data_IF_246218215599
#
_entry.id   IF_246218215599
#
_cell.length_a   1.000
_cell.length_b   1.000
_cell.length_c   1.000
_cell.angle_alpha   90.00
_cell.angle_beta   90.00
_cell.angle_gamma   90.00
#
_symmetry.space_group_name_H-M   'P 1'
#
loop_
_entity.id
_entity.type
_entity.pdbx_description
1 polymer ?
#
# COMPACT_ATOMS: atom_id res chain seq x y z
N UNK A 1 29.80 3.67 -72.13
CA UNK A 1 28.06 3.69 -71.11
C UNK A 1 27.45 2.74 -70.92
N UNK A 2 27.36 2.26 -69.45
CA UNK A 2 26.44 1.60 -68.83
C UNK A 2 26.73 1.52 -67.71
N UNK A 3 26.29 2.48 -66.50
CA UNK A 3 26.49 2.09 -65.29
C UNK A 3 25.60 1.17 -64.70
N UNK A 4 26.16 0.63 -64.01
CA UNK A 4 25.89 -0.79 -63.04
C UNK A 4 25.56 -0.08 -61.70
N UNK A 5 24.01 -0.25 -61.70
CA UNK A 5 23.64 0.93 -60.43
C UNK A 5 23.29 -0.64 -59.14
N UNK A 6 24.44 -0.73 -58.18
CA UNK A 6 23.92 -1.39 -57.26
C UNK A 6 22.99 -1.09 -55.73
N UNK A 7 21.95 -1.48 -56.07
CA UNK A 7 20.86 -1.68 -55.06
C UNK A 7 20.91 -1.64 -53.43
N UNK A 8 21.26 -1.40 -52.63
CA UNK A 8 21.68 -1.53 -51.37
C UNK A 8 20.76 -1.64 -50.74
N UNK A 9 19.51 -2.55 -50.49
CA UNK A 9 18.88 -2.88 -49.81
C UNK A 9 19.24 -3.05 -47.72
N UNK A 10 19.28 -1.65 -47.83
CA UNK A 10 19.35 -1.18 -46.72
C UNK A 10 18.16 -1.53 -45.63
N UNK A 11 17.74 -2.92 -45.12
CA UNK A 11 16.33 -2.94 -44.04
C UNK A 11 16.77 -1.74 -43.15
N UNK A 12 15.59 -1.19 -42.47
CA UNK A 12 15.75 -0.39 -41.41
C UNK A 12 16.05 -1.06 -40.26
N UNK A 13 16.58 0.02 -38.95
CA UNK A 13 16.92 -0.79 -38.04
C UNK A 13 15.56 -1.03 -37.26
N UNK A 14 15.82 -2.31 -36.93
CA UNK A 14 14.48 -2.85 -36.33
C UNK A 14 14.55 -1.85 -34.76
N UNK A 15 13.63 -1.17 -34.47
CA UNK A 15 13.10 -0.09 -33.55
C UNK A 15 12.78 -0.83 -32.24
N UNK A 16 13.79 -1.27 -31.51
CA UNK A 16 13.04 -1.85 -29.88
C UNK A 16 11.72 -0.95 -29.50
N UNK A 17 11.13 -1.62 -29.22
CA UNK A 17 9.58 -1.42 -29.05
C UNK A 17 9.76 -0.94 -27.67
N UNK A 18 9.88 0.30 -27.66
CA UNK A 18 9.88 0.83 -25.99
C UNK A 18 8.64 0.23 -25.54
N UNK A 19 9.19 0.17 -24.18
CA UNK A 19 7.87 -0.75 -23.41
C UNK A 19 7.38 0.20 -23.02
N UNK A 20 5.72 -0.24 -22.90
CA UNK A 20 4.89 0.66 -22.74
C UNK A 20 5.24 0.97 -21.09
N UNK A 21 5.24 2.67 -21.06
CA UNK A 21 4.53 2.87 -19.39
C UNK A 21 4.20 2.07 -18.75
N UNK A 22 5.07 1.57 -17.44
CA UNK A 22 4.20 0.84 -16.49
C UNK A 22 3.93 -0.53 -16.82
N UNK A 23 5.06 -1.34 -17.84
CA UNK A 23 5.03 -2.61 -18.24
C UNK A 23 6.43 -2.87 -18.11
N UNK A 24 7.59 -1.99 -17.68
CA UNK A 24 8.83 -1.57 -17.30
C UNK A 24 8.83 -2.73 -16.38
N UNK A 25 9.59 -4.06 -16.21
CA UNK A 25 10.40 -4.84 -15.51
C UNK A 25 10.87 -3.45 -14.57
N UNK A 26 10.53 -4.28 -13.22
CA UNK A 26 11.43 -4.04 -12.28
C UNK A 26 11.86 -4.94 -11.60
N UNK A 27 13.35 -4.82 -11.24
CA UNK A 27 14.37 -6.07 -10.65
C UNK A 27 13.99 -6.21 -9.42
N UNK A 28 14.29 -7.10 -8.78
CA UNK A 28 14.50 -7.37 -6.98
C UNK A 28 14.79 -6.88 -6.62
N UNK A 29 14.53 -5.93 -5.73
CA UNK A 29 15.27 -5.10 -4.55
C UNK A 29 14.69 -4.74 -3.22
N UNK A 30 15.62 -4.15 -2.41
CA UNK A 30 15.38 -3.83 -1.09
C UNK A 30 14.82 -2.63 -1.00
N UNK A 31 13.40 -2.33 -0.31
CA UNK A 31 13.13 -0.64 0.06
C UNK A 31 13.25 -0.33 1.14
N UNK A 32 13.82 0.53 1.74
CA UNK A 32 13.82 0.83 3.10
C UNK A 32 12.78 2.37 3.41
N UNK A 33 11.88 2.45 4.53
CA UNK A 33 11.46 3.63 5.07
C UNK A 33 12.51 4.56 5.68
N UNK A 34 12.86 5.85 5.79
CA UNK A 34 13.07 6.42 6.21
C UNK A 34 12.45 7.71 6.67
N UNK A 35 11.75 8.10 7.76
CA UNK A 35 10.83 9.31 8.10
C UNK A 35 9.52 8.93 6.91
N UNK A 36 9.79 9.52 5.90
CA UNK A 36 8.94 9.90 5.24
C UNK A 36 9.41 9.37 3.13
N UNK A 37 10.53 9.30 3.43
CA UNK A 37 11.13 8.77 2.45
C UNK A 37 11.45 6.93 1.71
N UNK A 38 11.62 6.70 0.83
CA UNK A 38 11.57 5.32 0.72
C UNK A 38 12.67 5.27 -0.60
N UNK A 39 13.71 4.35 -0.10
CA UNK A 39 15.20 4.17 -0.58
C UNK A 39 15.38 2.77 -0.90
N UNK A 40 16.27 2.70 -1.92
CA UNK A 40 16.72 1.30 -1.79
C UNK A 40 18.20 1.19 -1.77
N UNK A 41 17.94 -0.45 -0.83
CA UNK A 41 19.22 -0.63 -0.41
C UNK A 41 19.45 -0.03 1.33
N UNK A 42 19.54 0.91 0.99
CA UNK A 42 20.44 1.30 2.17
C UNK A 42 19.56 3.38 2.04
N UNK A 43 19.42 3.53 3.85
CA UNK A 43 18.53 4.80 4.01
C UNK A 43 19.21 6.36 3.27
N UNK A 44 21.00 5.93 3.07
CA UNK A 44 21.45 7.15 2.76
C UNK A 44 21.48 6.92 1.01
N UNK A 45 21.08 6.19 0.19
CA UNK A 45 20.65 5.76 -1.42
C UNK A 45 19.67 7.59 -1.57
N UNK A 46 19.51 7.63 -2.57
CA UNK A 46 18.50 8.37 -3.26
C UNK A 46 17.14 7.96 -3.30
N UNK A 47 16.36 8.90 -2.62
CA UNK A 47 15.15 8.28 -2.54
C UNK A 47 14.54 8.41 -3.97
N UNK A 48 13.32 6.97 -3.82
CA UNK A 48 13.01 6.53 -5.27
C UNK A 48 10.98 6.99 -5.18
N UNK A 49 10.76 6.95 -3.78
CA UNK A 49 9.62 7.70 -3.37
C UNK A 49 9.58 8.50 -2.32
N UNK A 50 8.50 9.33 -2.25
CA UNK A 50 8.34 10.22 -1.24
C UNK A 50 6.66 10.27 -0.72
N UNK A 51 6.32 10.20 0.68
CA UNK A 51 4.84 10.28 1.27
C UNK A 51 4.57 11.63 1.67
N UNK A 52 3.44 12.16 1.34
CA UNK A 52 3.25 13.75 2.43
C UNK A 52 3.65 13.62 3.94
N UNK A 53 3.38 12.60 4.31
CA UNK A 53 3.05 12.90 5.54
C UNK A 53 4.22 11.34 6.08
N UNK A 54 4.64 11.10 7.46
CA UNK A 54 5.51 10.19 8.09
C UNK A 54 4.64 9.46 8.59
N UNK A 55 4.09 7.83 7.49
CA UNK A 55 2.95 6.80 8.36
C UNK A 55 3.53 6.22 8.95
N UNK A 56 4.73 5.78 9.93
CA UNK A 56 5.13 5.10 11.21
C UNK A 56 4.31 5.76 12.43
N UNK A 57 4.29 7.04 12.16
CA UNK A 57 3.51 7.49 13.59
C UNK A 57 2.50 8.27 13.76
N UNK A 58 1.88 8.53 12.45
CA UNK A 58 0.76 8.92 12.32
C UNK A 58 -0.51 8.35 13.19
N UNK A 59 -1.72 9.22 13.85
CA UNK A 59 -2.80 9.04 14.40
C UNK A 59 -3.68 8.81 13.80
N UNK A 60 -5.36 8.39 13.94
CA UNK A 60 -5.73 7.60 13.54
C UNK A 60 -6.77 8.82 13.07
N UNK A 61 -6.61 10.07 13.38
CA UNK A 61 -6.95 11.30 12.56
C UNK A 61 -6.59 11.86 11.52
N UNK A 62 -5.55 10.75 10.75
CA UNK A 62 -5.16 11.46 9.68
C UNK A 62 -5.97 10.41 8.88
N UNK A 63 -6.53 11.10 7.21
CA UNK A 63 -7.44 10.19 6.24
C UNK A 63 -6.76 9.72 5.10
N UNK A 64 -5.60 10.87 4.45
CA UNK A 64 -4.93 10.41 3.94
C UNK A 64 -3.70 10.70 3.54
N UNK A 65 -2.80 9.87 2.82
CA UNK A 65 -1.38 10.54 1.99
C UNK A 65 -1.08 10.39 0.84
N UNK A 66 -0.52 11.41 0.52
CA UNK A 66 0.04 11.14 -0.85
C UNK A 66 1.37 10.14 -1.02
N UNK A 67 1.60 9.11 -2.24
CA UNK A 67 2.34 8.71 -2.21
C UNK A 67 2.76 9.55 -4.11
N UNK A 68 4.62 10.02 -3.68
CA UNK A 68 5.15 10.69 -5.24
C UNK A 68 6.23 9.57 -5.39
N UNK A 69 6.14 9.64 -6.91
CA UNK A 69 7.53 8.83 -7.45
C UNK A 69 8.76 10.02 -7.64
N UNK A 70 9.73 9.28 -7.44
CA UNK A 70 11.05 10.44 -8.03
C UNK A 70 11.08 10.19 -9.02
N UNK A 71 11.17 11.08 -10.30
CA UNK A 71 11.75 10.87 -11.50
C UNK A 71 12.96 11.59 -11.39
N UNK A 72 14.22 11.00 -11.75
CA UNK A 72 15.14 12.62 -12.38
C UNK A 72 14.85 12.78 -13.57
N UNK A 73 15.02 14.04 -13.72
CA UNK A 73 15.03 14.52 -15.43
C UNK A 73 16.13 14.51 -16.26
N UNK A 74 16.32 14.65 -17.75
CA UNK A 74 17.17 14.71 -18.29
C UNK A 74 18.58 15.99 -17.92
N UNK A 75 17.77 16.71 -17.31
CA UNK A 75 18.84 18.17 -16.91
C UNK A 75 19.30 17.77 -15.34
N UNK A 76 19.21 16.83 -14.56
CA UNK A 76 19.52 16.66 -13.11
C UNK A 76 18.40 16.86 -12.51
N UNK A 77 17.37 17.42 -12.64
CA UNK A 77 17.03 18.22 -11.41
C UNK A 77 15.55 16.76 -11.22
N UNK A 78 15.24 16.52 -9.89
CA UNK A 78 14.13 15.87 -9.83
C UNK A 78 12.92 16.52 -9.62
N UNK A 79 12.05 15.06 -10.46
CA UNK A 79 10.73 15.40 -10.59
C UNK A 79 10.00 14.67 -9.40
N UNK A 80 8.68 14.95 -8.43
CA UNK A 80 7.77 14.41 -7.69
C UNK A 80 6.59 14.01 -8.77
N UNK A 81 6.16 12.87 -8.80
CA UNK A 81 5.13 12.64 -9.19
C UNK A 81 4.07 11.62 -8.90
N UNK A 82 3.08 12.30 -8.16
CA UNK A 82 1.91 11.71 -7.52
C UNK A 82 1.23 10.77 -8.01
N UNK A 83 1.58 9.51 -7.37
CA UNK A 83 0.82 8.33 -8.07
C UNK A 83 -0.21 7.53 -7.24
N UNK A 84 -0.46 7.81 -6.48
CA UNK A 84 -1.15 7.18 -5.20
C UNK A 84 -1.55 8.38 -4.20
N UNK A 85 -2.84 8.37 -3.55
CA UNK A 85 -3.24 8.72 -2.50
C UNK A 85 -3.47 7.17 -1.76
N UNK A 86 -2.70 6.99 -0.70
CA UNK A 86 -3.54 6.31 0.36
C UNK A 86 -4.44 6.48 1.54
N UNK A 87 -5.09 5.87 1.44
CA UNK A 87 -6.71 6.09 2.01
C UNK A 87 -7.37 5.52 3.67
N UNK A 88 -7.30 6.28 4.42
CA UNK A 88 -7.82 5.28 5.63
C UNK A 88 -9.18 5.71 5.94
N UNK A 89 -10.27 5.00 5.84
CA UNK A 89 -11.47 4.85 6.14
C UNK A 89 -12.08 4.30 7.53
N UNK A 90 -12.71 5.51 8.61
CA UNK A 90 -11.92 5.01 9.93
C UNK A 90 -13.80 5.11 10.35
N UNK A 91 -14.49 5.43 9.62
CA UNK A 91 -16.56 4.84 9.92
C UNK A 91 -17.01 5.10 8.65
N UNK A 92 -18.48 4.81 8.37
CA UNK A 92 -18.81 4.06 8.14
C UNK A 92 -20.08 5.88 7.81
N UNK A 93 -21.05 5.97 6.38
CA UNK A 93 -21.50 7.22 6.06
C UNK A 93 -22.30 7.83 7.16
N UNK A 94 -21.98 9.27 7.30
CA UNK A 94 -22.12 9.64 8.57
C UNK A 94 -21.61 10.00 9.49
N UNK A 95 -20.27 9.15 9.64
CA UNK A 95 -19.45 9.32 10.97
C UNK A 95 -20.22 8.49 12.41
N UNK A 96 -20.82 8.17 12.59
CA UNK A 96 -21.45 7.60 13.74
C UNK A 96 -21.61 6.11 13.77
N UNK A 97 -21.55 5.78 12.30
CA UNK A 97 -21.66 4.31 11.54
C UNK A 97 -20.30 3.12 11.27
N UNK A 98 -20.21 2.17 11.84
CA UNK A 98 -19.54 0.95 11.93
C UNK A 98 -19.31 0.86 10.07
N UNK A 99 -17.62 0.93 10.09
CA UNK A 99 -17.69 0.96 8.14
C UNK A 99 -18.64 -0.72 7.95
N UNK A 100 -18.71 -0.73 6.82
CA UNK A 100 -19.23 -1.74 6.35
C UNK A 100 -18.63 -2.75 6.27
N UNK A 101 -18.67 -4.11 6.09
CA UNK A 101 -17.85 -5.05 5.51
C UNK A 101 -17.71 -5.30 4.40
N UNK A 102 -17.83 -4.68 3.51
CA UNK A 102 -17.63 -4.87 2.07
C UNK A 102 -17.08 -3.19 1.36
N UNK A 103 -16.79 -2.05 2.84
CA UNK A 103 -15.55 -1.42 2.46
C UNK A 103 -14.24 -1.64 3.25
N UNK A 104 -13.11 -0.72 2.46
CA UNK A 104 -11.90 -1.47 2.62
C UNK A 104 -11.28 -0.16 3.88
N UNK A 105 -10.55 -0.62 4.82
CA UNK A 105 -10.34 0.30 6.25
C UNK A 105 -8.95 1.23 5.58
N UNK A 106 -8.62 0.41 5.03
CA UNK A 106 -7.36 1.19 4.38
C UNK A 106 -7.24 0.94 2.44
N UNK A 107 -6.83 1.98 1.36
CA UNK A 107 -6.92 1.26 0.27
C UNK A 107 -5.74 2.63 -0.42
N UNK A 108 -5.79 2.15 -1.43
CA UNK A 108 -4.76 2.83 -2.34
C UNK A 108 -6.12 3.44 -3.59
N UNK A 109 -5.41 4.85 -4.03
CA UNK A 109 -6.52 5.26 -5.19
C UNK A 109 -5.53 6.07 -5.77
N UNK A 110 -5.43 5.38 -7.43
CA UNK A 110 -4.45 6.01 -8.20
C UNK A 110 -4.69 7.43 -8.75
N UNK A 111 -4.05 8.44 -8.92
CA UNK A 111 -4.02 9.30 -8.87
C UNK A 111 -3.57 9.91 -10.66
N UNK A 112 -2.60 9.01 -11.27
CA UNK A 112 -2.35 8.91 -12.99
C UNK A 112 -2.87 7.80 -13.35
N UNK A 113 -3.62 7.89 -14.41
CA UNK A 113 -4.07 6.81 -15.55
C UNK A 113 -3.01 6.79 -16.80
N UNK A 114 -1.65 7.49 -17.02
CA UNK A 114 -0.83 7.54 -17.82
C UNK A 114 -0.05 6.59 -17.41
N UNK A 115 -0.07 5.12 -15.93
CA UNK A 115 0.73 4.26 -16.16
C UNK A 115 -0.31 3.09 -16.25
N UNK A 116 -0.78 2.29 -17.47
CA UNK A 116 -1.19 1.21 -17.71
C UNK A 116 -1.34 0.35 -16.46
N UNK A 117 -1.99 -0.46 -16.06
CA UNK A 117 -1.90 -1.44 -14.76
C UNK A 117 -2.12 -0.84 -13.72
N UNK A 118 -2.08 0.21 -13.40
CA UNK A 118 -2.50 0.97 -12.54
C UNK A 118 -3.99 0.19 -11.61
N UNK A 119 -4.30 0.43 -10.55
CA UNK A 119 -5.53 -0.22 -10.28
C UNK A 119 -5.84 0.27 -8.85
N UNK A 120 -7.35 0.41 -8.53
CA UNK A 120 -7.29 1.05 -7.39
C UNK A 120 -7.96 -0.26 -6.58
N UNK A 121 -6.41 -0.20 -5.63
CA UNK A 121 -6.82 -1.71 -4.73
C UNK A 121 -7.37 -0.98 -2.91
N UNK A 122 -7.90 -2.19 -2.49
CA UNK A 122 -7.87 -2.09 -0.72
C UNK A 122 -7.83 -3.15 -0.38
N UNK A 123 -7.57 -3.90 1.09
CA UNK A 123 -7.12 -4.75 1.45
C UNK A 123 -8.37 -5.25 2.13
N UNK A 124 -8.69 -6.64 1.88
CA UNK A 124 -9.32 -6.92 2.64
C UNK A 124 -9.24 -8.23 2.98
N UNK A 125 -9.76 -8.48 4.50
CA UNK A 125 -9.75 -9.49 5.25
C UNK A 125 -10.23 -10.58 4.77
N UNK A 126 -9.52 -12.18 4.20
CA UNK A 126 -9.51 -13.32 4.04
C UNK A 126 -10.21 -13.98 5.14
N UNK A 127 -11.26 -14.74 4.88
CA UNK A 127 -11.83 -15.74 5.99
C UNK A 127 -10.78 -16.86 5.76
N UNK A 128 -9.72 -17.13 5.99
CA UNK A 128 -8.96 -18.49 5.84
C UNK A 128 -9.80 -19.70 7.10
N UNK A 129 -9.45 -20.64 6.30
CA UNK A 129 -10.56 -21.95 7.06
C UNK A 129 -9.56 -22.11 8.26
N UNK A 130 -8.13 -21.86 8.43
CA UNK A 130 -7.09 -22.41 8.60
C UNK A 130 -7.10 -21.73 10.34
N UNK A 131 -7.44 -21.73 11.45
CA UNK A 131 -7.62 -21.14 12.88
C UNK A 131 -6.33 -20.48 12.84
N UNK A 132 -6.31 -19.19 13.35
CA UNK A 132 -5.21 -18.36 13.51
C UNK A 132 -4.38 -17.66 12.69
N UNK A 133 -4.31 -17.83 11.24
CA UNK A 133 -3.45 -17.59 10.22
C UNK A 133 -4.71 -16.44 9.92
N UNK A 134 -3.93 -15.17 9.85
CA UNK A 134 -5.01 -14.14 9.34
C UNK A 134 -4.28 -13.65 7.83
N UNK A 135 -5.36 -14.10 6.75
CA UNK A 135 -4.80 -13.46 4.82
C UNK A 135 -5.50 -12.54 4.96
N UNK A 136 -4.53 -11.38 4.06
CA UNK A 136 -4.90 -10.73 3.43
C UNK A 136 -5.11 -10.56 2.15
N UNK A 137 -5.93 -9.93 1.25
CA UNK A 137 -5.96 -9.85 -0.14
C UNK A 137 -6.59 -8.41 -0.72
N UNK A 138 -5.16 -7.95 -1.57
CA UNK A 138 -5.81 -6.63 -1.82
C UNK A 138 -6.33 -6.96 -3.01
N UNK A 139 -7.61 -6.20 -3.20
CA UNK A 139 -8.49 -6.63 -3.73
C UNK A 139 -9.02 -5.44 -4.87
N UNK A 140 -9.62 -5.09 -6.31
CA UNK A 140 -10.41 -3.72 -6.79
C UNK A 140 -10.85 -3.27 -5.78
N UNK A 141 -11.21 -1.82 -6.30
CA UNK A 141 -12.22 -1.14 -5.23
C UNK A 141 -12.91 -0.07 -6.59
N UNK A 142 -14.17 0.21 -5.89
CA UNK A 142 -15.26 1.36 -6.33
C UNK A 142 -14.71 2.44 -5.34
N UNK A 143 -13.67 3.17 -6.02
CA UNK A 143 -13.57 4.36 -5.44
C UNK A 143 -14.54 5.53 -5.23
N UNK A 144 -15.75 5.49 -6.18
CA UNK A 144 -16.89 6.10 -6.14
C UNK A 144 -17.35 5.98 -5.68
N UNK A 145 -17.76 4.81 -4.92
CA UNK A 145 -18.77 3.81 -4.33
C UNK A 145 -20.29 3.77 -5.22
N UNK A 146 -20.19 3.36 -6.83
CA UNK A 146 -20.99 3.56 -7.56
C UNK A 146 -22.07 2.39 -7.45
N UNK A 147 -21.33 1.32 -6.81
CA UNK A 147 -21.59 -0.25 -6.25
C UNK A 147 -22.42 -0.44 -5.23
N UNK A 148 -22.09 0.69 -4.47
CA UNK A 148 -21.92 0.53 -2.84
C UNK A 148 -23.58 1.42 -2.60
N UNK A 149 -24.38 0.90 -1.72
CA UNK A 149 -25.88 0.89 -1.12
C UNK A 149 -25.42 2.29 -0.70
N UNK A 150 -24.97 2.77 -0.01
CA UNK A 150 -24.51 3.87 0.40
C UNK A 150 -23.59 4.97 -0.28
N UNK A 151 -23.39 4.65 -1.40
CA UNK A 151 -22.29 5.44 -1.81
C UNK A 151 -20.68 5.70 -1.29
N UNK A 152 -20.43 4.87 -0.53
CA UNK A 152 -18.77 5.37 0.06
C UNK A 152 -17.86 3.95 -1.10
N UNK A 153 -17.01 4.61 -0.98
CA UNK A 153 -16.13 3.35 -1.39
C UNK A 153 -16.00 1.96 -0.81
N UNK A 154 -15.95 1.03 -1.88
CA UNK A 154 -16.39 -0.50 -1.79
C UNK A 154 -15.66 -1.58 -2.36
N UNK A 155 -15.57 -2.85 -2.19
CA UNK A 155 -15.15 -3.76 -3.16
C UNK A 155 -15.83 -4.25 -4.28
N UNK A 156 -14.99 -3.82 -4.97
CA UNK A 156 -15.52 -4.61 -6.43
C UNK A 156 -15.77 -6.13 -5.98
N UNK A 157 -17.24 -6.76 -6.32
CA UNK A 157 -17.83 -7.50 -6.25
C UNK A 157 -17.51 -8.92 -7.01
N UNK A 158 -17.06 -9.48 -6.53
CA UNK A 158 -16.33 -10.88 -7.88
C UNK A 158 -15.03 -10.90 -8.14
N UNK A 159 -14.12 -9.38 -7.56
CA UNK A 159 -12.92 -9.61 -8.18
C UNK A 159 -11.90 -10.23 -7.85
N UNK A 160 -11.04 -10.39 -8.68
CA UNK A 160 -9.55 -11.18 -8.02
C UNK A 160 -9.11 -10.59 -6.79
N UNK A 161 -7.72 -11.10 -6.23
CA UNK A 161 -6.56 -10.70 -5.46
C UNK A 161 -5.87 -10.53 -6.49
N UNK A 162 -5.05 -9.16 -6.44
CA UNK A 162 -3.66 -8.92 -7.19
C UNK A 162 -2.81 -9.30 -6.57
N UNK A 163 -2.67 -8.94 -5.41
CA UNK A 163 -2.18 -9.37 -3.91
C UNK A 163 -2.24 -10.16 -2.87
N UNK A 164 -1.58 -11.06 -2.02
CA UNK A 164 -2.50 -11.66 -1.19
C UNK A 164 -1.17 -11.31 0.11
N UNK A 165 -1.30 -11.06 1.34
CA UNK A 165 -0.21 -11.54 2.58
C UNK A 165 -0.92 -12.03 3.80
N UNK A 166 0.16 -12.51 4.55
CA UNK A 166 -0.25 -12.85 5.86
C UNK A 166 0.12 -12.01 6.50
N UNK A 167 0.50 -10.26 6.34
CA UNK A 167 1.48 -9.82 7.31
C UNK A 167 2.47 -9.92 7.66
N UNK A 168 3.40 -11.06 6.71
CA UNK A 168 4.84 -10.89 6.84
C UNK A 168 5.21 -10.67 5.12
N UNK A 169 4.79 -11.69 4.52
CA UNK A 169 5.21 -11.95 3.18
C UNK A 169 3.55 -11.41 2.27
N UNK A 170 3.92 -10.64 0.91
CA UNK A 170 3.05 -10.59 -0.19
C UNK A 170 4.04 -11.86 -0.91
N UNK A 171 1.89 -12.62 -1.58
CA UNK A 171 2.26 -13.03 -2.98
C UNK A 171 1.18 -12.36 -3.87
N UNK A 172 1.40 -12.90 -5.21
CA UNK A 172 1.07 -12.25 -6.78
C UNK A 172 -0.43 -13.73 -6.48
N UNK A 173 -0.85 -12.77 -7.92
CA UNK A 173 -2.37 -13.74 -8.03
C UNK A 173 -1.81 -15.35 -7.83
N UNK A 174 -1.35 -15.55 -8.42
CA UNK A 174 -1.21 -17.33 -8.55
C UNK A 174 -0.55 -17.70 -6.93
N UNK A 175 -0.13 -17.36 -5.83
CA UNK A 175 0.27 -17.40 -4.73
C UNK A 175 1.90 -17.31 -4.36
N UNK A 176 2.81 -16.83 -5.53
CA UNK A 176 4.05 -16.90 -5.55
C UNK A 176 4.35 -15.81 -4.92
N UNK A 177 5.75 -15.90 -3.91
CA UNK A 177 5.81 -15.06 -3.10
C UNK A 177 7.01 -13.66 -4.11
N UNK A 178 6.58 -12.70 -4.01
CA UNK A 178 7.02 -11.89 -4.12
C UNK A 178 7.70 -10.31 -3.18
N UNK A 179 7.60 -10.52 -2.24
CA UNK A 179 8.24 -9.39 -1.21
C UNK A 179 7.54 -10.67 -0.12
N UNK A 180 8.78 -9.90 1.49
CA UNK A 180 8.98 -10.13 2.18
C UNK A 180 9.42 -8.64 3.34
N UNK A 181 8.32 -8.79 4.22
CA UNK A 181 8.16 -6.92 4.90
C UNK A 181 9.29 -7.85 6.08
N UNK A 182 9.96 -6.72 6.76
CA UNK A 182 10.69 -6.66 7.74
C UNK A 182 10.20 -5.29 8.73
N UNK A 183 10.18 -5.58 9.79
CA UNK A 183 9.81 -5.01 10.81
C UNK A 183 10.49 -5.01 12.17
N UNK A 184 11.40 -4.05 12.22
CA UNK A 184 12.27 -4.13 13.22
C UNK A 184 11.88 -3.25 14.46
N UNK A 185 12.66 -3.74 15.45
CA UNK A 185 11.84 -3.01 16.89
C UNK A 185 12.36 -1.44 16.80
N UNK A 186 13.67 -0.91 16.12
CA UNK A 186 13.79 0.40 15.53
C UNK A 186 13.10 1.17 14.89
N UNK A 187 11.79 0.65 14.69
CA UNK A 187 10.75 1.15 13.59
C UNK A 187 11.03 0.92 12.59
N UNK A 188 12.29 0.41 12.04
CA UNK A 188 12.76 0.57 10.46
C UNK A 188 11.76 -0.42 9.62
N UNK A 189 11.32 0.16 9.08
CA UNK A 189 10.45 -0.98 7.87
C UNK A 189 10.58 -1.04 6.75
N UNK A 190 11.02 -2.25 6.38
CA UNK A 190 11.50 -2.57 5.08
C UNK A 190 10.55 -3.53 4.31
N UNK A 191 11.13 -3.42 2.97
CA UNK A 191 10.39 -4.54 2.05
C UNK A 191 11.78 -4.82 0.87
N UNK A 192 11.47 -6.06 1.25
CA UNK A 192 12.70 -6.82 0.48
C UNK A 192 11.60 -7.85 -1.02
N UNK A 193 11.15 -7.18 -2.37
CA UNK A 193 11.08 -7.33 -3.38
C UNK A 193 11.82 -8.50 -3.50
N UNK A 194 11.38 -9.78 -3.63
CA UNK A 194 12.11 -11.29 -4.06
C UNK A 194 11.71 -11.51 -5.92
N UNK A 195 10.93 -11.18 -6.43
CA UNK A 195 10.42 -11.01 -7.87
C UNK A 195 10.58 -9.78 -8.62
N UNK A 196 11.43 -10.56 -9.83
CA UNK A 196 10.82 -9.23 -10.87
C UNK A 196 9.10 -9.18 -10.87
N UNK A 197 9.11 -7.87 -11.12
CA UNK A 197 7.49 -7.08 -11.11
C UNK A 197 7.44 -6.30 -12.23
N UNK A 198 6.16 -5.94 -12.83
CA UNK A 198 5.69 -4.72 -13.58
C UNK A 198 6.21 -3.55 -12.61
N UNK A 199 6.67 -2.43 -13.42
CA UNK A 199 6.25 -0.77 -12.90
C UNK A 199 4.72 -0.74 -12.39
N UNK A 200 4.07 -1.17 -12.35
CA UNK A 200 2.63 -1.18 -12.19
C UNK A 200 2.36 -1.49 -11.04
N UNK A 201 2.76 -3.18 -10.93
CA UNK A 201 2.55 -4.09 -9.81
C UNK A 201 3.77 -3.52 -8.82
N UNK A 202 4.53 -3.35 -9.06
CA UNK A 202 5.60 -2.53 -8.32
C UNK A 202 5.25 -1.62 -7.72
N UNK A 203 4.95 -0.65 -7.91
CA UNK A 203 4.17 0.50 -7.65
C UNK A 203 2.82 -0.19 -6.42
N UNK A 204 1.99 -0.81 -7.08
CA UNK A 204 0.73 -0.90 -5.90
C UNK A 204 1.66 -1.37 -5.11
N UNK A 205 2.32 -2.16 -5.08
CA UNK A 205 2.67 -3.15 -4.20
C UNK A 205 3.40 -1.92 -2.64
N UNK A 206 4.33 -1.41 -3.08
CA UNK A 206 4.95 -0.38 -2.41
C UNK A 206 3.76 0.23 -2.13
N UNK A 207 2.91 1.37 -2.20
CA UNK A 207 2.00 1.93 -1.74
C UNK A 207 1.02 0.86 -0.67
N UNK A 208 0.64 -0.37 -1.13
CA UNK A 208 0.19 -1.58 -0.09
C UNK A 208 0.64 -1.74 1.18
N UNK A 209 2.25 -1.74 0.98
CA UNK A 209 2.99 -1.75 1.92
C UNK A 209 3.22 -0.32 2.53
N UNK A 210 2.70 0.82 2.19
CA UNK A 210 2.77 1.62 3.13
C UNK A 210 1.48 1.71 3.67
N UNK A 211 0.25 1.02 3.42
CA UNK A 211 -0.60 1.23 4.09
C UNK A 211 -0.64 0.45 5.33
N UNK A 212 -0.01 -0.41 5.05
CA UNK A 212 0.58 -1.83 5.74
C UNK A 212 1.32 -1.04 7.03
N UNK A 213 2.05 -0.11 6.72
CA UNK A 213 3.44 0.48 7.72
C UNK A 213 2.23 1.36 8.84
N UNK A 214 1.36 2.30 7.84
CA UNK A 214 0.09 3.47 8.58
C UNK A 214 -0.49 2.15 9.76
N UNK A 215 -1.13 1.25 8.96
CA UNK A 215 -1.95 0.34 9.84
C UNK A 215 -1.48 -0.05 11.15
N UNK A 216 0.20 -0.56 10.74
CA UNK A 216 0.78 -1.04 11.71
C UNK A 216 1.28 -0.12 13.07
N UNK A 217 1.68 1.39 11.86
CA UNK A 217 2.22 2.59 13.73
C UNK A 217 0.93 2.68 14.16
N UNK A 218 -0.32 2.77 13.58
CA UNK A 218 -1.89 2.68 14.86
C UNK A 218 -2.00 2.05 15.96
N UNK A 219 -1.34 1.11 15.35
CA UNK A 219 -1.61 -0.58 15.82
C UNK A 219 -0.64 -0.38 17.21
N UNK A 220 0.22 -0.04 16.80
CA UNK A 220 1.67 0.43 18.35
C UNK A 220 1.84 1.47 18.50
N UNK A 221 1.10 2.55 18.14
CA UNK A 221 1.03 3.63 18.97
C UNK A 221 1.41 3.44 20.33
N UNK A 222 2.12 4.32 21.13
CA UNK A 222 2.37 4.52 22.51
C UNK A 222 0.59 4.62 22.97
N UNK A 223 0.48 4.00 24.42
CA UNK A 223 -1.03 4.84 24.48
C UNK A 223 -0.30 6.09 25.58
N UNK A 224 -0.25 7.19 25.10
CA UNK A 224 0.06 8.09 25.89
C UNK A 224 -1.91 7.88 26.58
N UNK A 225 -1.36 7.62 28.33
CA UNK A 225 -2.31 8.32 29.25
C UNK A 225 -2.54 10.10 29.08
N UNK A 226 -3.04 10.12 28.57
CA UNK A 226 -3.56 11.43 29.06
C UNK A 226 -3.96 11.17 30.66
N UNK A 227 -3.45 11.46 30.84
CA UNK A 227 -3.57 12.20 32.90
C UNK A 227 -4.51 12.76 33.00
N UNK A 228 -6.01 12.55 33.50
CA UNK A 228 -7.05 13.25 33.89
C UNK A 228 -6.60 12.63 35.10
N UNK A 229 -5.98 13.63 36.54
CA UNK A 229 -5.83 13.86 37.53
C UNK A 229 -7.55 13.80 37.90
N UNK A 230 -8.08 12.70 37.98
CA UNK A 230 -9.24 12.66 38.20
C UNK A 230 -9.37 12.16 39.79
N UNK A 231 -9.25 13.17 40.77
CA UNK A 231 -9.50 12.43 42.34
C UNK A 231 -11.17 12.01 42.44
N UNK A 232 -11.28 10.70 42.57
CA UNK A 232 -12.55 10.23 42.12
C UNK A 232 -12.81 8.91 43.17
N UNK A 233 -12.54 8.77 44.34
CA UNK A 233 -12.78 7.99 45.46
C UNK A 233 -14.29 7.25 44.95
N UNK A 234 -13.84 5.84 44.49
CA UNK A 234 -15.24 5.39 44.09
C UNK A 234 -15.23 3.53 44.40
N UNK A 235 -14.76 3.35 45.96
CA UNK A 235 -15.02 1.96 46.48
C UNK A 235 -16.31 1.56 46.03
N UNK A 236 -16.55 0.81 45.26
CA UNK A 236 -17.68 -0.61 45.03
C UNK A 236 -17.13 -1.94 45.60
N UNK A 237 -17.40 -1.90 47.04
CA UNK A 237 -17.02 -2.86 47.71
C UNK A 237 -18.22 -4.43 47.41
N UNK A 238 -17.92 -5.38 46.80
CA UNK A 238 -18.53 -6.32 46.75
C UNK A 238 -19.06 -7.17 48.05
N UNK A 239 -20.08 -7.02 48.52
CA UNK A 239 -20.97 -7.93 49.56
C UNK A 239 -21.17 -8.92 48.76
N UNK A 240 -20.46 -10.31 49.27
CA UNK A 240 -20.61 -10.87 49.11
C UNK A 240 -21.50 -11.88 50.20
N UNK A 241 -22.94 -12.16 50.08
CA UNK A 241 -23.77 -12.60 50.91
C UNK A 241 -23.57 -14.22 51.03
N UNK A 242 -22.79 -14.91 52.04
CA UNK A 242 -22.44 -16.65 52.34
C UNK A 242 -23.92 -16.77 52.97
N UNK A 243 -24.94 -17.67 52.15
CA UNK A 243 -25.81 -18.60 52.75
C UNK A 243 -25.47 -19.48 53.82
N UNK A 244 -25.19 -19.51 55.18
CA UNK A 244 -25.06 -21.07 55.71
C UNK A 244 -26.26 -21.39 56.44
N UNK A 245 -26.54 -22.92 56.12
CA UNK A 245 -27.80 -22.90 56.67
C UNK A 245 -27.73 -23.50 58.21
#
# INVERSE_FOLDING_TARGET
MAETNESMGMDPPTYEVASQPGQELCQPTTLILAAQSIHVMTPDSPPLYRLSLGIADLTDITTEVELSRIESRKDGTERERHIYDLLHMRLGPGGYTRLPSDSPKYHIKRQTRSIPGLQDLGMKKSHSLIPGKKRFAAVPVDVYGKTSKVGITNFVKGAEAVFTTDGHEWADSQGNSVAIMHDNEDKQHSLVVTATLTRAQFHMLVALWCCHVWEYGLAHAEKVHEGIDGDGNGQRLRLSRRVIK
#
